data_IF_091253209412
#
_entry.id   IF_091253209412
#
_cell.length_a   1.000
_cell.length_b   1.000
_cell.length_c   1.000
_cell.angle_alpha   90.00
_cell.angle_beta   90.00
_cell.angle_gamma   90.00
#
_symmetry.space_group_name_H-M   'P 1'
#
loop_
_entity.id
_entity.type
_entity.pdbx_description
1 polymer ?
#
# COMPACT_ATOMS: atom_id res chain seq x y z
N UNK A 1 -6.34 -28.52 6.13
CA UNK A 1 -5.95 -29.58 4.64
C UNK A 1 -4.33 -29.10 4.56
N UNK A 2 -3.52 -29.86 4.55
CA UNK A 2 -2.10 -29.50 4.89
C UNK A 2 -1.75 -28.14 3.91
N UNK A 3 -2.22 -28.79 2.26
CA UNK A 3 -2.09 -27.21 1.58
C UNK A 3 -2.13 -26.45 1.95
N UNK A 4 -3.16 -25.87 2.31
CA UNK A 4 -3.66 -24.49 2.62
C UNK A 4 -2.75 -23.64 3.59
N UNK A 5 -2.31 -24.55 4.38
CA UNK A 5 -1.21 -23.78 5.21
C UNK A 5 -0.13 -23.96 4.80
N UNK A 6 0.34 -24.39 3.84
CA UNK A 6 1.71 -24.49 3.10
C UNK A 6 1.37 -23.28 2.00
N UNK A 7 0.56 -23.28 1.17
CA UNK A 7 -0.10 -22.21 0.33
C UNK A 7 0.16 -20.57 1.32
N UNK A 8 -0.48 -20.68 2.78
CA UNK A 8 -0.39 -19.17 3.44
C UNK A 8 0.97 -19.11 3.62
N UNK A 9 1.90 -19.95 4.26
CA UNK A 9 3.51 -19.44 4.77
C UNK A 9 3.69 -19.74 3.47
N UNK A 10 3.76 -19.74 2.48
CA UNK A 10 4.16 -19.39 1.09
C UNK A 10 3.48 -17.66 0.57
N UNK A 11 2.66 -17.27 1.01
CA UNK A 11 2.06 -16.31 0.45
C UNK A 11 2.80 -14.84 1.96
N UNK A 12 2.94 -15.77 2.64
CA UNK A 12 3.21 -14.85 4.39
C UNK A 12 5.04 -14.47 3.91
N UNK A 13 5.56 -14.84 3.17
CA UNK A 13 7.19 -14.96 2.80
C UNK A 13 7.32 -13.82 1.43
N UNK A 14 6.24 -13.55 1.06
CA UNK A 14 6.11 -12.49 -0.04
C UNK A 14 5.29 -11.01 -0.25
N UNK A 15 5.77 -10.25 0.19
CA UNK A 15 4.63 -9.15 -0.87
C UNK A 15 4.56 -8.85 -1.75
N UNK A 16 3.61 -8.43 -2.39
CA UNK A 16 2.95 -8.17 -4.14
C UNK A 16 2.52 -6.85 -3.88
N UNK A 17 2.95 -6.03 -4.94
CA UNK A 17 2.56 -4.73 -4.98
C UNK A 17 1.81 -4.82 -6.57
N UNK A 18 0.71 -5.13 -6.61
CA UNK A 18 -0.36 -4.47 -7.62
C UNK A 18 -1.06 -3.41 -7.56
N UNK A 19 -1.83 -3.38 -9.07
CA UNK A 19 -2.63 -2.43 -9.45
C UNK A 19 -4.13 -3.40 -9.48
N UNK A 20 -5.45 -3.27 -9.49
CA UNK A 20 -6.61 -3.54 -9.98
C UNK A 20 -7.56 -2.49 -10.50
N UNK A 21 -8.69 -3.41 -11.39
CA UNK A 21 -9.88 -2.62 -11.82
C UNK A 21 -11.10 -3.27 -11.02
N UNK A 22 -12.11 -2.64 -10.95
CA UNK A 22 -13.49 -3.57 -10.21
C UNK A 22 -14.35 -2.88 -10.83
N UNK A 23 -15.05 -4.13 -11.56
CA UNK A 23 -16.39 -3.45 -12.29
C UNK A 23 -17.24 -4.46 -11.23
N UNK A 24 -18.16 -3.14 -10.44
CA UNK A 24 -18.79 -3.62 -9.29
C UNK A 24 -20.43 -4.57 -9.71
N UNK A 25 -20.48 -5.70 -8.88
CA UNK A 25 -21.70 -6.08 -9.47
C UNK A 25 -22.14 -6.72 -7.75
N UNK A 26 -23.33 -7.15 -7.03
CA UNK A 26 -23.62 -7.30 -6.05
C UNK A 26 -23.76 -9.08 -6.01
N UNK A 27 -23.55 -9.52 -4.96
CA UNK A 27 -23.41 -11.25 -4.83
C UNK A 27 -24.67 -11.52 -4.90
N UNK A 28 -25.62 -10.58 -4.94
CA UNK A 28 -27.22 -11.29 -4.96
C UNK A 28 -27.61 -10.89 -6.55
N UNK A 29 -27.29 -10.38 -7.42
CA UNK A 29 -27.34 -9.83 -8.53
C UNK A 29 -27.82 -10.98 -9.37
N UNK A 30 -28.94 -11.32 -10.59
CA UNK A 30 -29.06 -12.10 -11.26
C UNK A 30 -27.79 -12.83 -12.22
N UNK A 31 -27.72 -13.45 -12.47
CA UNK A 31 -27.43 -14.25 -13.93
C UNK A 31 -26.96 -12.92 -15.48
N UNK A 32 -27.61 -12.51 -15.51
CA UNK A 32 -27.51 -11.84 -16.32
C UNK A 32 -27.04 -10.50 -15.86
N UNK A 33 -27.25 -9.78 -15.03
CA UNK A 33 -26.18 -8.54 -14.80
C UNK A 33 -24.99 -9.24 -14.73
N UNK A 34 -24.41 -9.95 -13.64
CA UNK A 34 -23.02 -10.56 -13.22
C UNK A 34 -22.65 -10.94 -14.64
N UNK A 35 -23.29 -11.76 -15.84
CA UNK A 35 -22.70 -11.73 -16.96
C UNK A 35 -22.51 -10.27 -17.81
N UNK A 36 -22.94 -9.44 -17.58
CA UNK A 36 -23.05 -8.44 -17.66
C UNK A 36 -21.58 -7.50 -17.40
N UNK A 37 -21.56 -7.57 -16.05
CA UNK A 37 -20.29 -6.98 -15.74
C UNK A 37 -19.12 -7.70 -15.98
N UNK A 38 -19.25 -8.95 -16.04
CA UNK A 38 -18.02 -9.80 -16.58
C UNK A 38 -17.53 -9.50 -18.03
N UNK A 39 -17.83 -9.39 -18.85
CA UNK A 39 -18.34 -9.45 -20.39
C UNK A 39 -17.96 -8.17 -20.15
N UNK A 40 -18.08 -6.54 -19.51
CA UNK A 40 -17.24 -5.36 -19.54
C UNK A 40 -16.10 -5.69 -18.94
N UNK A 41 -15.46 -6.52 -17.25
CA UNK A 41 -14.28 -6.77 -17.60
C UNK A 41 -13.62 -7.26 -18.34
N UNK A 42 -13.94 -8.32 -19.10
CA UNK A 42 -13.17 -9.03 -20.15
C UNK A 42 -12.60 -7.90 -21.55
N UNK A 43 -13.88 -7.01 -21.99
CA UNK A 43 -13.61 -6.12 -23.20
C UNK A 43 -11.97 -5.33 -22.66
N UNK A 44 -12.43 -4.63 -21.16
CA UNK A 44 -11.34 -3.57 -20.48
C UNK A 44 -9.96 -4.58 -20.80
N UNK A 45 -9.81 -5.80 -20.22
CA UNK A 45 -9.04 -6.48 -20.44
C UNK A 45 -8.19 -6.27 -21.86
N UNK A 46 -8.96 -7.25 -22.67
CA UNK A 46 -8.55 -7.14 -24.00
C UNK A 46 -8.24 -6.06 -24.70
N UNK A 47 -8.92 -4.56 -24.55
CA UNK A 47 -8.19 -3.31 -25.04
C UNK A 47 -6.73 -3.04 -24.31
N UNK A 48 -6.76 -3.30 -22.97
CA UNK A 48 -5.69 -3.41 -22.44
C UNK A 48 -4.29 -3.85 -22.98
N UNK A 49 -4.62 -5.26 -23.51
CA UNK A 49 -3.66 -6.48 -24.02
C UNK A 49 -3.22 -5.94 -25.66
N UNK A 50 -4.39 -5.39 -26.16
CA UNK A 50 -4.27 -4.85 -27.46
C UNK A 50 -3.42 -3.28 -27.42
N UNK A 51 -3.12 -2.58 -26.29
CA UNK A 51 -2.15 -1.71 -25.83
C UNK A 51 -3.29 -0.23 -26.57
N UNK A 52 -4.39 -0.42 -26.63
CA UNK A 52 -5.59 0.62 -26.57
C UNK A 52 -5.53 1.61 -25.37
N UNK A 53 -5.12 1.40 -25.07
CA UNK A 53 -5.07 1.58 -23.04
C UNK A 53 -4.34 1.36 -22.18
N UNK A 54 -3.72 2.32 -21.20
CA UNK A 54 -3.16 1.87 -20.41
C UNK A 54 -3.45 1.32 -19.42
N UNK A 55 -3.42 0.24 -18.36
CA UNK A 55 -4.10 -0.65 -17.45
C UNK A 55 -4.55 1.06 -16.26
N UNK A 56 -3.61 2.03 -16.02
CA UNK A 56 -3.99 3.00 -15.35
C UNK A 56 -5.32 3.86 -15.73
N UNK A 57 -5.29 4.32 -17.20
CA UNK A 57 -5.78 5.09 -17.99
C UNK A 57 -7.31 4.16 -17.70
N UNK A 58 -7.37 2.78 -17.93
CA UNK A 58 -8.23 2.30 -17.71
C UNK A 58 -9.07 2.17 -16.26
N UNK A 59 -8.11 2.04 -15.39
CA UNK A 59 -8.81 1.67 -13.88
C UNK A 59 -9.07 3.59 -13.51
N UNK A 60 -8.75 4.24 -14.06
CA UNK A 60 -9.05 5.99 -13.72
C UNK A 60 -10.97 6.50 -14.46
N UNK A 61 -11.07 5.21 -15.87
CA UNK A 61 -12.37 5.92 -15.98
C UNK A 61 -13.24 4.78 -15.91
N UNK A 62 -13.37 3.69 -15.47
CA UNK A 62 -13.52 2.69 -15.93
C UNK A 62 -13.62 1.44 -14.30
N UNK A 63 -13.10 1.89 -13.40
CA UNK A 63 -13.15 1.05 -11.86
C UNK A 63 -14.10 1.83 -11.48
N UNK A 64 -15.09 0.93 -10.45
CA UNK A 64 -15.91 1.28 -9.57
C UNK A 64 -15.40 0.91 -8.15
N UNK A 65 -14.02 0.89 -8.66
CA UNK A 65 -13.29 0.72 -6.61
C UNK A 65 -12.82 1.77 -6.34
N UNK A 66 -13.19 2.74 -5.79
CA UNK A 66 -12.09 3.70 -5.18
C UNK A 66 -11.78 3.40 -3.52
N UNK A 67 -10.53 2.30 -3.01
CA UNK A 67 -9.60 2.43 -2.53
C UNK A 67 -9.11 3.71 -1.87
N UNK A 68 -9.52 4.05 -0.40
CA UNK A 68 -9.00 5.10 -0.26
C UNK A 68 -7.12 5.10 -0.29
N UNK A 69 -6.34 6.14 -1.02
CA UNK A 69 -5.18 5.75 -0.53
C UNK A 69 -4.54 5.75 -2.07
N UNK A 70 -5.66 5.24 -3.09
CA UNK A 70 -5.31 4.27 -4.20
C UNK A 70 -5.31 5.18 -5.71
N UNK A 71 -4.11 5.80 -5.58
CA UNK A 71 -4.15 6.51 -7.52
C UNK A 71 -4.52 5.13 -8.84
N UNK A 72 -5.37 5.51 -9.58
CA UNK A 72 -5.43 4.47 -10.93
C UNK A 72 -5.58 3.22 -10.56
N UNK A 73 -6.00 3.02 -9.20
CA UNK A 73 -6.30 1.33 -9.26
C UNK A 73 -4.68 0.75 -8.43
N UNK A 74 -4.14 1.49 -8.38
CA UNK A 74 -2.75 1.14 -7.55
C UNK A 74 -2.79 0.83 -5.84
N UNK A 75 -2.80 -0.22 -5.22
CA UNK A 75 -2.93 -0.79 -4.07
C UNK A 75 -1.75 -0.91 -2.95
N UNK A 76 -0.60 -0.55 -4.08
CA UNK A 76 0.95 -0.61 -3.11
C UNK A 76 1.31 -1.94 -2.81
N UNK A 77 2.26 -2.27 -1.92
CA UNK A 77 2.55 -3.88 -1.21
C UNK A 77 1.41 -3.93 -0.38
N UNK A 78 0.98 -5.07 -0.78
CA UNK A 78 0.25 -5.99 0.91
C UNK A 78 1.07 -7.40 0.90
N UNK A 79 0.85 -7.90 1.82
CA UNK A 79 1.05 -9.37 2.23
C UNK A 79 0.05 -10.25 2.12
N UNK A 80 0.19 -11.30 2.75
CA UNK A 80 -1.18 -12.40 2.56
C UNK A 80 -2.17 -11.79 3.75
N UNK A 81 -2.97 -12.29 3.96
CA UNK A 81 -4.63 -12.33 4.72
C UNK A 81 -5.12 -10.56 4.27
N UNK A 82 -4.53 -9.65 3.77
CA UNK A 82 -4.86 -8.07 3.61
C UNK A 82 -5.81 -8.35 2.75
N UNK A 83 -6.18 -8.81 1.91
CA UNK A 83 -7.17 -8.72 0.67
C UNK A 83 -8.31 -9.85 0.86
N UNK A 84 -8.88 -9.75 0.15
CA UNK A 84 -10.30 -11.31 -0.21
C UNK A 84 -9.41 -12.05 -0.73
N UNK A 85 -9.97 -13.41 -0.47
CA UNK A 85 -8.65 -14.76 -0.80
C UNK A 85 -8.60 -14.75 -2.43
N UNK A 86 -9.81 -14.49 -3.27
CA UNK A 86 -9.97 -14.70 -4.47
C UNK A 86 -9.15 -13.26 -5.36
N UNK A 87 -9.01 -12.56 -4.71
CA UNK A 87 -8.38 -11.58 -5.37
C UNK A 87 -6.89 -11.62 -4.91
N UNK A 88 -6.44 -11.93 -3.92
CA UNK A 88 -4.94 -12.34 -3.14
C UNK A 88 -4.15 -13.46 -3.66
N UNK A 89 -5.18 -14.91 -4.23
CA UNK A 89 -4.86 -16.04 -5.20
C UNK A 89 -4.61 -15.29 -6.01
N UNK A 90 -5.02 -14.37 -7.17
CA UNK A 90 -5.14 -13.72 -8.13
C UNK A 90 -3.40 -12.99 -8.12
N UNK A 91 -3.52 -12.05 -7.36
CA UNK A 91 -2.36 -11.65 -7.28
C UNK A 91 -0.83 -12.68 -6.81
N UNK A 92 -1.21 -13.22 -5.83
CA UNK A 92 -0.09 -14.26 -6.01
C UNK A 92 0.33 -15.45 -7.05
N UNK A 93 -0.68 -15.52 -7.96
CA UNK A 93 -0.22 -16.36 -8.81
C UNK A 93 -0.37 -15.58 -10.32
N UNK A 94 -0.28 -14.57 -10.59
CA UNK A 94 -0.37 -13.90 -11.74
C UNK A 94 1.10 -13.81 -11.60
N UNK A 95 1.86 -13.81 -13.01
CA UNK A 95 3.54 -13.00 -12.82
C UNK A 95 3.55 -11.70 -12.75
N UNK A 96 4.72 -10.93 -12.40
CA UNK A 96 4.91 -9.79 -12.53
C UNK A 96 4.78 -9.13 -14.11
N UNK A 97 4.48 -8.03 -14.23
CA UNK A 97 3.69 -7.41 -15.69
C UNK A 97 2.59 -8.02 -16.20
N UNK A 98 2.04 -8.49 -16.05
CA UNK A 98 0.73 -9.77 -16.65
C UNK A 98 -0.16 -8.79 -15.63
N UNK A 99 -1.71 -9.10 -16.20
CA UNK A 99 -2.83 -9.06 -15.80
C UNK A 99 -3.64 -10.20 -15.67
N UNK A 100 -4.25 -10.49 -14.70
CA UNK A 100 -5.17 -11.79 -14.05
C UNK A 100 -6.57 -11.99 -15.50
N UNK A 101 -6.80 -12.63 -15.34
CA UNK A 101 -8.38 -13.59 -15.88
C UNK A 101 -8.81 -12.75 -14.78
N UNK A 102 -10.10 -12.33 -15.44
CA UNK A 102 -11.32 -11.53 -14.18
C UNK A 102 -11.71 -12.94 -13.16
N UNK A 103 -11.28 -11.97 -11.67
CA UNK A 103 -11.93 -12.69 -10.36
C UNK A 103 -13.31 -12.27 -9.77
N UNK A 104 -13.98 -13.19 -9.25
CA UNK A 104 -14.59 -12.63 -8.74
C UNK A 104 -14.81 -12.84 -6.90
N UNK A 105 -15.17 -11.87 -6.91
CA UNK A 105 -15.11 -11.34 -4.87
C UNK A 105 -16.78 -11.41 -4.61
N UNK A 106 -16.97 -10.62 -3.80
CA UNK A 106 -18.29 -10.48 -3.38
C UNK A 106 -18.50 -9.19 -3.63
N UNK A 107 -17.21 -8.10 -3.91
CA UNK A 107 -17.35 -6.57 -4.25
C UNK A 107 -18.07 -6.74 -5.41
N UNK A 108 -17.61 -7.85 -6.57
CA UNK A 108 -17.66 -7.41 -8.48
C UNK A 108 -16.64 -8.42 -8.95
N UNK A 109 -16.24 -8.15 -9.79
CA UNK A 109 -14.91 -8.65 -10.78
C UNK A 109 -14.16 -7.64 -10.76
N UNK A 110 -12.94 -8.23 -10.54
CA UNK A 110 -12.02 -7.71 -10.65
C UNK A 110 -10.79 -8.04 -11.81
N UNK A 111 -9.44 -7.19 -12.64
CA UNK A 111 -8.94 -7.36 -13.02
C UNK A 111 -7.45 -6.95 -11.89
N UNK A 112 -6.21 -7.89 -11.95
CA UNK A 112 -5.16 -7.43 -11.36
C UNK A 112 -3.86 -7.55 -11.88
N UNK A 113 -3.64 -6.40 -11.89
CA UNK A 113 -1.93 -6.27 -12.32
C UNK A 113 -0.67 -6.51 -11.41
N UNK A 114 -0.16 -7.20 -11.64
CA UNK A 114 0.84 -7.75 -10.93
C UNK A 114 2.09 -6.58 -11.36
N UNK A 115 2.51 -5.86 -10.65
CA UNK A 115 3.72 -4.87 -10.89
C UNK A 115 5.21 -4.96 -10.48
N UNK A 116 5.31 -5.43 -8.92
CA UNK A 116 6.17 -6.24 -8.30
C UNK A 116 5.89 -7.53 -7.60
N UNK A 117 7.16 -7.76 -7.34
CA UNK A 117 6.89 -9.16 -6.01
C UNK A 117 7.95 -9.20 -5.33
N UNK A 118 8.54 -8.69 -3.75
CA UNK A 118 9.54 -9.18 -3.18
C UNK A 118 9.48 -10.17 -1.56
N UNK A 119 10.41 -10.27 -1.44
CA UNK A 119 10.72 -11.21 -0.10
C UNK A 119 9.78 -10.11 0.81
N UNK A 120 8.98 -10.46 1.60
CA UNK A 120 8.31 -9.89 2.78
C UNK A 120 8.78 -9.33 3.48
N UNK A 121 8.59 -8.34 3.88
CA UNK A 121 9.46 -7.09 5.03
C UNK A 121 9.56 -7.56 6.30
N UNK A 122 8.01 -7.92 6.57
CA UNK A 122 7.91 -8.39 7.86
C UNK A 122 7.62 -6.86 8.57
N UNK A 123 7.76 -7.22 9.80
CA UNK A 123 7.29 -6.07 11.04
C UNK A 123 8.20 -5.02 11.15
N UNK A 124 8.22 -3.56 11.64
CA UNK A 124 9.13 -3.13 11.94
C UNK A 124 8.69 -2.08 13.56
N UNK A 125 9.47 -1.76 14.54
CA UNK A 125 9.24 -1.09 15.31
C UNK A 125 10.20 0.34 15.14
N UNK A 126 9.60 1.23 14.88
CA UNK A 126 10.39 2.64 15.04
C UNK A 126 10.32 3.71 15.89
N UNK A 127 10.91 4.46 16.19
CA UNK A 127 10.72 5.92 16.92
C UNK A 127 10.73 6.57 15.47
N UNK A 128 9.79 8.12 15.63
CA UNK A 128 9.96 9.06 14.91
C UNK A 128 10.03 10.74 15.67
N UNK A 129 10.37 11.61 14.74
CA UNK A 129 10.46 12.62 14.83
C UNK A 129 9.28 13.78 13.69
N UNK A 130 8.08 14.64 13.96
CA UNK A 130 7.58 14.71 12.85
C UNK A 130 7.39 16.20 13.17
N UNK A 131 7.51 16.81 12.23
CA UNK A 131 6.83 18.35 12.40
C UNK A 131 5.67 18.51 10.53
N UNK A 132 4.49 19.05 11.29
CA UNK A 132 3.34 18.81 10.30
C UNK A 132 3.55 20.20 9.71
N UNK A 133 3.45 19.94 7.86
CA UNK A 133 3.03 21.09 7.11
C UNK A 133 1.66 21.10 6.62
N UNK A 134 1.26 20.13 6.59
CA UNK A 134 -0.41 20.08 6.33
C UNK A 134 -0.39 19.74 4.58
N UNK A 135 -1.90 19.89 4.19
CA UNK A 135 -1.39 19.73 2.45
C UNK A 135 -1.84 21.54 2.07
N UNK A 136 -0.99 21.16 0.77
CA UNK A 136 -1.09 22.13 -0.06
C UNK A 136 -0.63 23.64 0.94
N UNK A 137 0.92 23.10 1.69
CA UNK A 137 1.46 24.27 1.82
C UNK A 137 2.41 24.94 1.66
N UNK A 138 2.49 26.62 2.05
CA UNK A 138 3.64 27.20 1.09
C UNK A 138 4.90 26.90 1.20
N UNK A 139 5.96 27.82 0.41
CA UNK A 139 7.02 27.26 0.77
C UNK A 139 8.12 27.67 1.56
N UNK A 140 7.23 28.71 2.31
CA UNK A 140 7.75 29.24 3.58
C UNK A 140 7.84 28.34 4.49
N UNK A 141 6.32 27.58 4.59
CA UNK A 141 5.83 26.44 6.37
C UNK A 141 6.72 25.20 5.85
N UNK A 142 7.03 24.89 4.78
CA UNK A 142 8.13 24.02 4.05
C UNK A 142 9.38 24.32 5.22
N UNK A 143 10.11 25.21 4.48
CA UNK A 143 11.07 25.79 4.75
C UNK A 143 11.57 25.28 6.24
N UNK A 144 10.33 26.62 6.93
CA UNK A 144 10.32 26.09 8.67
C UNK A 144 9.92 24.95 8.99
N UNK A 145 9.63 24.00 8.55
CA UNK A 145 9.57 22.64 8.92
C UNK A 145 11.17 21.68 8.60
N UNK A 146 11.41 21.91 7.51
CA UNK A 146 12.71 21.60 7.40
C UNK A 146 14.04 22.33 8.05
N UNK A 147 13.79 23.50 8.42
CA UNK A 147 14.98 24.07 9.45
C UNK A 147 14.77 23.18 10.60
N UNK A 148 13.46 22.87 11.91
CA UNK A 148 13.40 22.26 13.03
C UNK A 148 13.44 21.20 12.33
N UNK A 149 13.49 20.16 11.34
CA UNK A 149 14.33 18.72 11.21
C UNK A 149 15.63 18.80 11.36
N UNK A 150 16.03 19.44 10.27
CA UNK A 150 17.49 19.68 10.13
C UNK A 150 18.29 20.23 11.90
N UNK A 151 17.31 21.14 12.61
CA UNK A 151 18.22 21.28 13.90
C UNK A 151 17.75 20.06 14.75
N UNK A 152 16.85 19.10 14.72
CA UNK A 152 16.68 18.51 15.78
C UNK A 152 17.76 16.96 15.38
N UNK A 153 18.01 16.70 13.99
CA UNK A 153 18.84 15.97 13.45
C UNK A 153 20.51 16.57 14.02
N UNK A 154 20.61 17.53 14.31
CA UNK A 154 22.06 17.82 14.55
C UNK A 154 22.19 17.78 16.02
N UNK A 155 21.42 17.49 16.62
CA UNK A 155 21.24 17.31 18.47
C UNK A 155 21.49 15.79 18.55
N UNK A 156 20.80 15.31 17.39
CA UNK A 156 21.04 13.47 17.56
C UNK A 156 22.52 13.30 17.10
N UNK A 157 22.97 14.07 16.33
CA UNK A 157 24.52 14.06 15.59
C UNK A 157 25.48 14.13 16.82
N UNK A 158 25.18 15.55 17.56
CA UNK A 158 25.52 15.59 18.61
C UNK A 158 25.60 14.48 20.01
N UNK A 159 24.85 13.32 20.07
CA UNK A 159 24.78 12.55 20.54
C UNK A 159 23.79 12.58 21.87
N UNK A 160 22.85 13.33 21.90
CA UNK A 160 21.24 13.51 22.40
C UNK A 160 20.70 12.13 22.19
N UNK A 161 20.08 11.65 23.18
CA UNK A 161 18.92 10.64 23.24
C UNK A 161 17.95 10.32 22.53
N UNK A 162 17.69 9.94 21.32
CA UNK A 162 16.38 10.39 20.69
C UNK A 162 15.06 10.60 20.98
N UNK A 163 14.50 10.00 22.26
CA UNK A 163 13.56 10.08 22.66
C UNK A 163 13.77 11.26 23.41
N UNK A 164 14.56 12.21 23.98
CA UNK A 164 14.71 13.69 24.32
C UNK A 164 14.39 14.67 23.31
N UNK A 165 15.04 14.59 22.15
CA UNK A 165 14.60 15.17 21.32
C UNK A 165 13.44 14.81 21.05
N UNK A 166 12.67 13.74 20.57
CA UNK A 166 11.44 13.65 20.26
C UNK A 166 10.80 14.16 20.79
N UNK A 167 10.38 13.91 22.59
CA UNK A 167 9.67 14.57 23.64
C UNK A 167 9.81 16.22 23.18
N UNK A 168 11.16 17.00 23.08
CA UNK A 168 11.25 18.14 23.53
C UNK A 168 10.46 18.84 21.54
N UNK A 169 10.93 18.03 20.75
CA UNK A 169 10.37 18.83 19.18
C UNK A 169 9.37 18.29 18.29
N UNK A 170 9.23 17.13 19.01
CA UNK A 170 8.14 16.47 17.89
C UNK A 170 6.82 17.10 17.91
N UNK A 171 6.33 17.70 16.66
CA UNK A 171 4.74 17.68 17.07
C UNK A 171 3.77 17.26 16.71
N UNK A 172 3.78 15.42 16.91
CA UNK A 172 3.46 14.46 17.08
C UNK A 172 3.64 14.04 18.69
N UNK A 173 2.49 14.90 18.88
CA UNK A 173 2.56 14.63 20.66
C UNK A 173 1.84 13.38 21.21
N UNK A 174 1.16 12.21 20.51
CA UNK A 174 0.67 11.46 20.65
C UNK A 174 1.82 10.04 21.38
N UNK A 175 2.96 10.59 20.33
CA UNK A 175 4.27 9.85 20.23
C UNK A 175 5.04 10.42 21.22
N UNK A 176 5.29 11.80 21.03
CA UNK A 176 6.66 12.36 21.70
C UNK A 176 7.13 11.88 23.10
N UNK A 177 5.68 11.95 23.67
CA UNK A 177 5.83 11.53 25.29
C UNK A 177 6.07 10.18 25.41
N UNK A 178 6.16 9.13 24.24
CA UNK A 178 6.93 8.03 24.62
C UNK A 178 8.27 8.15 23.92
N UNK A 179 9.23 8.82 23.36
CA UNK A 179 10.23 9.22 22.98
C UNK A 179 9.88 8.79 21.38
N UNK A 180 8.88 9.31 21.01
CA UNK A 180 8.47 8.92 19.38
C UNK A 180 8.23 8.06 19.16
N UNK A 181 8.52 6.74 19.85
CA UNK A 181 7.59 5.23 19.36
C UNK A 181 6.65 5.31 18.66
N UNK A 182 6.15 4.56 17.49
CA UNK A 182 5.06 3.89 16.94
C UNK A 182 4.84 2.22 17.61
N UNK A 183 4.05 1.98 17.56
CA UNK A 183 3.60 0.83 17.57
C UNK A 183 4.48 -0.53 16.41
N UNK A 184 4.47 -1.06 17.07
CA UNK A 184 4.88 -2.42 15.56
C UNK A 184 3.66 -2.02 14.83
N UNK A 185 4.75 -2.06 13.48
CA UNK A 185 3.61 -2.33 12.08
C UNK A 185 4.35 -2.62 11.09
N UNK A 186 3.53 -3.73 10.08
CA UNK A 186 3.77 -3.96 8.61
C UNK A 186 3.53 -3.34 7.58
N UNK A 187 3.60 -3.93 6.64
CA UNK A 187 3.45 -3.10 4.92
C UNK A 187 1.89 -2.39 4.50
N UNK A 188 2.00 -1.18 4.43
CA UNK A 188 0.12 -1.50 3.86
C UNK A 188 -0.50 -0.29 5.19
N UNK A 189 0.46 0.02 6.39
CA UNK A 189 0.11 0.22 7.69
C UNK A 189 0.23 1.55 7.81
N UNK A 190 1.20 2.35 6.78
CA UNK A 190 1.69 3.54 7.60
C UNK A 190 1.71 4.38 5.51
N UNK A 191 1.94 5.39 5.52
CA UNK A 191 1.59 6.23 4.55
C UNK A 191 2.65 5.30 3.58
N UNK A 192 2.96 5.26 2.52
CA UNK A 192 4.03 4.88 1.26
C UNK A 192 5.54 5.48 1.67
N UNK A 193 5.39 6.91 1.38
CA UNK A 193 7.13 7.15 1.71
C UNK A 193 7.67 7.25 3.22
N UNK A 194 6.55 6.98 4.08
CA UNK A 194 7.08 6.74 5.49
C UNK A 194 7.41 5.65 6.06
N UNK A 195 6.79 4.38 5.37
CA UNK A 195 6.77 2.92 5.51
C UNK A 195 7.85 2.91 4.82
N UNK A 196 8.56 2.85 3.39
CA UNK A 196 9.57 2.73 2.49
C UNK A 196 10.69 3.27 3.39
N UNK A 197 10.76 4.26 3.58
CA UNK A 197 12.11 4.70 4.64
C UNK A 197 12.33 4.08 5.86
N UNK A 198 10.76 3.63 6.76
CA UNK A 198 11.16 2.94 7.63
C UNK A 198 12.12 1.22 7.40
N UNK A 199 11.82 0.75 6.03
CA UNK A 199 12.31 -0.65 5.90
C UNK A 199 13.38 -0.60 5.71
N UNK A 200 14.12 0.63 4.84
CA UNK A 200 15.42 0.64 4.29
C UNK A 200 16.26 0.62 5.78
N UNK A 201 16.06 0.71 7.06
CA UNK A 201 16.71 0.92 8.25
C UNK A 201 16.93 -0.30 8.39
N UNK A 202 18.11 -0.78 8.50
CA UNK A 202 19.05 -2.01 8.75
C UNK A 202 19.68 -2.06 10.38
N UNK A 203 19.83 -1.16 10.93
CA UNK A 203 20.62 -1.91 12.42
C UNK A 203 19.12 -1.54 13.35
N UNK A 204 19.00 -1.56 14.95
CA UNK A 204 18.77 -0.90 15.74
C UNK A 204 19.74 0.25 16.28
N UNK A 205 18.94 1.36 15.86
CA UNK A 205 19.39 2.88 16.21
C UNK A 205 19.79 3.67 15.28
N UNK A 206 19.51 3.31 14.15
CA UNK A 206 19.70 3.62 12.31
C UNK A 206 18.43 4.96 12.62
#
# INVERSE_FOLDING_TARGET
>A
DENIFIEAYNRMRQDVKASHILISVDEKASAEEKKLAYDKILAIRSDILANKISFEEAASKNSDGNIPGSTNGNLNYFTAFMMVYNFETAAYSTKIGEISMPVRTKYGYHLVKVNDKRKAVGQVKVAHIMFKTGQGVDKKKLAEAKEKIDNALKLLNQGEEFADVAERFSEDRSTAVKGGELPVFGVGKMVPEFESNAFLLQNIGD
#
